data_IF_730893508888
#
_entry.id   IF_730893508888
#
_cell.length_a   1.000
_cell.length_b   1.000
_cell.length_c   1.000
_cell.angle_alpha   90.00
_cell.angle_beta   90.00
_cell.angle_gamma   90.00
#
_symmetry.space_group_name_H-M   'P 1'
#
loop_
_entity.id
_entity.type
_entity.pdbx_description
1 polymer ?
#
# COMPACT_ATOMS: atom_id res chain seq x y z
N UNK A 1 -12.63 -14.21 5.68
CA UNK A 1 -11.90 -14.38 5.66
C UNK A 1 -11.47 -15.32 4.84
N UNK A 2 -10.25 -15.06 4.02
CA UNK A 2 -9.87 -16.46 3.33
C UNK A 2 -8.92 -17.46 3.63
N UNK A 3 -8.90 -18.52 3.99
CA UNK A 3 -7.91 -19.74 4.59
C UNK A 3 -6.48 -19.28 4.16
N UNK A 4 -5.67 -19.54 5.40
CA UNK A 4 -4.44 -19.08 5.75
C UNK A 4 -3.34 -20.46 4.60
N UNK A 5 -4.29 -21.02 4.15
CA UNK A 5 -3.44 -22.60 3.44
C UNK A 5 -4.48 -22.67 2.26
N UNK A 6 -3.72 -21.64 1.36
CA UNK A 6 -4.85 -21.69 0.16
C UNK A 6 -4.38 -23.06 -0.84
N UNK A 7 -5.02 -23.62 -1.62
CA UNK A 7 -4.95 -24.68 -2.58
C UNK A 7 -4.46 -24.28 -3.95
N UNK A 8 -4.07 -24.52 -4.53
CA UNK A 8 -3.11 -24.04 -6.16
C UNK A 8 -4.18 -23.76 -6.90
N UNK A 9 -5.45 -24.08 -7.11
CA UNK A 9 -6.30 -23.24 -7.60
C UNK A 9 -7.15 -22.26 -7.29
N UNK A 10 -7.29 -22.21 -5.86
CA UNK A 10 -7.36 -20.76 -5.03
C UNK A 10 -6.14 -19.46 -5.41
N UNK A 11 -5.05 -20.01 -5.36
CA UNK A 11 -4.07 -19.12 -5.00
C UNK A 11 -3.90 -19.27 -7.24
N UNK A 12 -4.48 -19.97 -7.67
CA UNK A 12 -4.26 -19.41 -9.63
C UNK A 12 -5.63 -18.23 -9.88
N UNK A 13 -6.67 -18.38 -9.39
CA UNK A 13 -8.36 -17.41 -9.11
C UNK A 13 -7.50 -16.48 -8.86
N UNK A 14 -6.41 -16.16 -7.52
CA UNK A 14 -5.88 -14.84 -6.96
C UNK A 14 -5.48 -14.26 -7.99
N UNK A 15 -3.99 -15.16 -8.38
CA UNK A 15 -3.48 -14.29 -9.37
C UNK A 15 -3.92 -13.55 -10.84
N UNK A 16 -5.05 -14.40 -11.22
CA UNK A 16 -5.76 -14.45 -12.36
C UNK A 16 -6.72 -12.80 -12.05
N UNK A 17 -7.16 -12.78 -11.01
CA UNK A 17 -7.94 -11.87 -10.76
C UNK A 17 -7.23 -10.30 -10.68
N UNK A 18 -5.73 -10.49 -10.15
CA UNK A 18 -5.38 -9.51 -10.28
C UNK A 18 -4.54 -8.70 -11.57
N UNK A 19 -4.68 -10.23 -12.02
CA UNK A 19 -4.31 -9.39 -13.58
C UNK A 19 -5.25 -9.26 -14.43
N UNK A 20 -6.49 -9.91 -14.41
CA UNK A 20 -7.65 -9.20 -14.70
C UNK A 20 -8.20 -7.55 -14.25
N UNK A 21 -8.02 -6.95 -13.27
CA UNK A 21 -8.23 -6.19 -12.51
C UNK A 21 -6.79 -4.68 -13.60
N UNK A 22 -6.21 -5.45 -13.65
CA UNK A 22 -4.39 -4.55 -14.14
C UNK A 22 -4.94 -4.31 -15.95
N UNK A 23 -5.59 -5.67 -16.57
CA UNK A 23 -5.67 -5.59 -17.90
C UNK A 23 -6.71 -4.60 -18.04
N UNK A 24 -7.69 -4.00 -17.22
CA UNK A 24 -8.82 -3.40 -17.70
C UNK A 24 -8.35 -2.14 -16.87
N UNK A 25 -6.77 -1.56 -16.50
CA UNK A 25 -6.77 -0.19 -16.12
C UNK A 25 -6.98 0.46 -17.70
N UNK A 26 -7.32 2.00 -17.72
CA UNK A 26 -7.44 2.95 -18.50
C UNK A 26 -5.89 3.49 -18.83
N UNK A 27 -5.12 3.89 -19.65
CA UNK A 27 -4.11 4.58 -19.61
C UNK A 27 -3.64 5.30 -19.27
N UNK A 28 -4.93 6.31 -18.44
CA UNK A 28 -4.41 7.30 -17.65
C UNK A 28 -4.52 6.63 -16.19
N UNK A 29 -5.25 5.35 -15.44
CA UNK A 29 -4.82 4.92 -14.69
C UNK A 29 -3.61 4.07 -14.45
N UNK A 30 -3.55 3.78 -15.70
CA UNK A 30 -1.84 2.62 -15.84
C UNK A 30 -0.78 3.81 -15.37
N UNK A 31 -0.56 4.78 -16.24
CA UNK A 31 0.07 6.35 -15.90
C UNK A 31 -0.28 6.45 -14.52
N UNK A 32 -0.84 6.92 -13.68
CA UNK A 32 -1.07 7.32 -12.36
C UNK A 32 -0.58 6.17 -11.36
N UNK A 33 -0.91 4.49 -11.85
CA UNK A 33 -0.78 3.92 -10.39
C UNK A 33 1.18 3.71 -10.65
N UNK A 34 1.46 4.06 -12.28
CA UNK A 34 3.21 3.47 -12.21
C UNK A 34 3.79 4.30 -11.35
N UNK A 35 3.29 5.70 -11.54
CA UNK A 35 3.53 6.89 -10.75
C UNK A 35 3.47 7.02 -9.13
N UNK A 36 2.39 6.17 -8.75
CA UNK A 36 2.06 6.10 -7.55
C UNK A 36 3.48 6.01 -6.28
N UNK A 37 4.67 5.06 -6.44
CA UNK A 37 5.74 4.92 -5.56
C UNK A 37 6.59 6.26 -5.55
N UNK A 38 7.15 5.83 -6.94
CA UNK A 38 7.85 7.43 -7.52
C UNK A 38 7.32 8.77 -6.56
N UNK A 39 5.89 8.99 -7.28
CA UNK A 39 5.43 10.55 -6.26
C UNK A 39 5.74 10.38 -5.01
N UNK A 40 5.31 9.51 -4.14
CA UNK A 40 5.68 9.46 -2.85
C UNK A 40 7.32 9.17 -2.73
N UNK A 41 8.25 8.67 -3.22
CA UNK A 41 9.36 8.38 -2.78
C UNK A 41 10.22 10.38 -3.30
N UNK A 42 9.26 10.95 -4.24
CA UNK A 42 9.80 12.32 -4.23
C UNK A 42 9.04 13.21 -2.71
N UNK A 43 8.07 12.74 -2.71
CA UNK A 43 7.53 13.90 -1.94
C UNK A 43 8.49 13.20 0.06
N UNK A 44 8.71 11.94 0.03
CA UNK A 44 9.68 11.63 1.10
C UNK A 44 10.75 12.31 0.99
N UNK A 45 11.60 12.56 0.07
CA UNK A 45 12.61 12.80 0.11
C UNK A 45 12.65 14.90 -0.38
N UNK A 46 11.26 15.41 -0.67
CA UNK A 46 11.19 17.13 -0.32
C UNK A 46 11.06 17.54 0.74
N UNK A 47 10.31 16.41 2.04
CA UNK A 47 10.36 17.02 3.86
C UNK A 47 11.06 16.50 4.39
N UNK A 48 12.30 16.06 3.86
CA UNK A 48 13.52 14.95 4.49
C UNK A 48 14.91 16.10 4.21
N UNK A 49 14.26 17.11 3.21
CA UNK A 49 15.76 17.94 2.31
C UNK A 49 17.04 17.06 1.75
N UNK A 50 16.22 16.34 1.42
CA UNK A 50 17.08 14.87 0.28
C UNK A 50 16.88 13.79 0.93
N UNK A 51 16.90 13.55 2.56
CA UNK A 51 16.68 11.86 2.78
C UNK A 51 15.33 11.50 3.14
N UNK A 52 15.08 10.65 1.34
CA UNK A 52 13.91 9.93 1.21
C UNK A 52 13.58 8.52 2.36
N UNK A 53 14.41 8.38 2.62
CA UNK A 53 14.53 6.89 3.03
C UNK A 53 13.84 7.02 4.25
N UNK A 54 14.28 8.60 5.23
CA UNK A 54 14.20 8.73 6.51
C UNK A 54 12.57 8.91 6.01
N UNK A 55 12.59 10.09 5.03
CA UNK A 55 10.96 10.73 4.43
C UNK A 55 9.78 9.65 4.34
N UNK A 56 10.46 8.07 4.07
CA UNK A 56 9.67 7.19 3.57
C UNK A 56 9.23 6.34 4.87
N UNK A 57 10.43 6.29 5.83
CA UNK A 57 9.96 5.75 7.16
C UNK A 57 8.44 6.43 8.11
N UNK A 58 9.35 7.55 8.11
CA UNK A 58 7.94 8.27 8.99
C UNK A 58 7.26 8.31 8.22
N UNK A 59 6.71 8.48 6.51
CA UNK A 59 5.70 8.47 6.33
C UNK A 59 4.70 6.97 6.23
N UNK A 60 5.73 5.61 6.31
CA UNK A 60 4.84 4.95 6.44
C UNK A 60 4.85 4.36 8.24
N UNK A 61 5.51 4.79 9.51
CA UNK A 61 4.93 4.71 10.36
C UNK A 61 3.90 5.84 10.86
N UNK A 62 3.02 6.58 10.14
CA UNK A 62 2.40 7.28 10.58
C UNK A 62 0.89 6.98 9.72
N UNK A 63 1.16 5.71 8.54
CA UNK A 63 -0.01 5.41 7.86
C UNK A 63 -0.83 4.99 8.07
N UNK A 64 -1.28 4.48 9.35
CA UNK A 64 -2.09 3.50 9.38
C UNK A 64 -3.74 4.02 9.61
N UNK A 65 -4.49 3.86 9.09
CA UNK A 65 -5.75 4.19 9.06
C UNK A 65 -5.80 6.02 8.74
N UNK A 66 -5.20 5.91 7.91
CA UNK A 66 -4.83 7.26 7.42
C UNK A 66 -4.97 7.61 6.06
N UNK A 67 -6.09 9.07 5.42
CA UNK A 67 -6.17 8.89 4.07
C UNK A 67 -4.69 9.64 3.53
N UNK A 68 -4.17 9.33 2.28
CA UNK A 68 -2.66 9.96 1.91
C UNK A 68 -2.81 11.13 1.87
N UNK A 69 -3.74 12.08 1.98
CA UNK A 69 -3.51 13.85 2.14
C UNK A 69 -3.34 13.87 3.87
N UNK A 70 -4.22 13.10 4.48
CA UNK A 70 -4.33 13.22 5.99
C UNK A 70 -2.56 12.47 6.11
N UNK A 71 -2.38 11.39 5.56
CA UNK A 71 -0.76 11.06 6.00
C UNK A 71 0.51 11.81 5.57
N UNK A 72 0.40 12.88 4.65
CA UNK A 72 1.12 13.38 3.86
C UNK A 72 1.46 14.76 5.00
N UNK A 73 -0.14 15.29 5.45
CA UNK A 73 0.20 16.47 6.48
C UNK A 73 0.48 15.90 7.71
N UNK A 74 0.51 14.70 8.23
CA UNK A 74 0.92 14.52 9.43
C UNK A 74 2.99 14.24 9.28
N UNK A 75 3.32 13.73 8.28
CA UNK A 75 4.93 13.50 7.72
C UNK A 75 5.08 14.83 7.69
N UNK A 76 4.84 15.78 7.21
CA UNK A 76 4.83 17.41 6.69
C UNK A 76 5.19 17.97 7.86
N UNK A 77 4.23 18.36 8.61
CA UNK A 77 4.18 18.46 10.24
C UNK A 77 4.86 17.86 10.61
N UNK A 78 5.68 17.31 10.97
CA UNK A 78 6.61 16.51 11.93
C UNK A 78 7.90 16.34 11.46
N UNK A 79 8.49 17.37 9.88
CA UNK A 79 9.54 17.68 9.79
C UNK A 79 9.23 19.51 9.99
N UNK A 80 8.23 19.83 9.86
CA UNK A 80 8.69 21.37 9.43
C UNK A 80 8.49 21.62 10.89
N UNK A 81 7.57 21.11 11.96
CA UNK A 81 7.49 22.02 13.64
C UNK A 81 8.05 20.67 14.78
N UNK A 82 8.95 19.63 14.03
CA UNK A 82 9.30 18.98 15.43
C UNK A 82 8.60 17.99 15.92
N UNK A 83 6.94 18.61 16.04
CA UNK A 83 5.79 17.60 16.92
C UNK A 83 5.30 17.23 15.64
N UNK A 84 5.39 15.47 16.88
CA UNK A 84 4.63 14.30 16.27
C UNK A 84 3.14 14.09 17.22
N UNK A 85 2.18 14.37 16.40
CA UNK A 85 1.14 14.27 17.25
C UNK A 85 0.09 13.53 16.14
N UNK A 86 -1.51 13.71 17.04
CA UNK A 86 -2.78 13.28 15.69
C UNK A 86 -2.35 11.96 15.94
N UNK A 87 -1.78 11.21 16.17
CA UNK A 87 -2.09 9.66 16.00
C UNK A 87 -1.93 8.52 17.27
N UNK A 88 -1.87 7.75 17.38
CA UNK A 88 -1.63 6.69 18.30
C UNK A 88 -0.41 6.79 18.77
N UNK A 89 -0.25 6.22 19.89
CA UNK A 89 1.63 6.58 20.25
C UNK A 89 1.41 5.48 20.16
N UNK A 90 1.94 4.14 19.75
CA UNK A 90 2.98 3.47 18.35
C UNK A 90 3.48 3.94 17.08
N UNK A 91 2.63 4.74 16.74
CA UNK A 91 2.80 5.02 15.29
C UNK A 91 4.24 6.50 15.70
N UNK A 92 3.79 7.09 16.72
CA UNK A 92 4.36 8.35 17.33
C UNK A 92 5.68 7.80 17.62
N UNK A 93 5.88 6.81 18.39
CA UNK A 93 7.04 6.45 18.82
C UNK A 93 8.04 5.80 17.82
N UNK A 94 7.40 5.29 16.75
CA UNK A 94 8.28 4.55 15.74
C UNK A 94 8.60 5.89 14.95
N UNK A 95 7.90 7.01 14.24
CA UNK A 95 8.16 8.28 14.02
C UNK A 95 9.32 8.92 14.39
N UNK A 96 9.14 8.78 15.81
CA UNK A 96 9.97 9.87 16.72
C UNK A 96 11.32 9.15 16.71
N UNK A 97 11.50 7.82 16.68
CA UNK A 97 13.05 7.24 16.60
C UNK A 97 13.77 6.91 15.13
N UNK A 98 12.67 7.03 14.13
CA UNK A 98 13.03 7.02 12.80
C UNK A 98 13.73 9.21 12.88
N UNK A 99 12.93 9.84 12.82
CA UNK A 99 13.35 11.48 12.84
C UNK A 99 14.53 11.51 14.08
N UNK A 100 14.82 10.64 15.21
CA UNK A 100 16.38 10.73 15.61
C UNK A 100 17.61 9.99 15.01
N UNK A 101 17.08 9.54 13.92
CA UNK A 101 18.07 9.10 13.31
C UNK A 101 18.13 7.45 13.06
N UNK A 102 17.41 6.87 13.73
CA UNK A 102 17.54 4.99 13.46
C UNK A 102 16.85 4.89 12.09
N UNK A 103 17.51 3.86 11.34
CA UNK A 103 17.28 3.21 10.12
C UNK A 103 15.29 2.81 10.63
N UNK A 104 14.56 3.14 9.15
CA UNK A 104 13.54 2.54 9.51
C UNK A 104 13.30 1.03 9.41
N UNK A 105 14.30 0.94 8.85
CA UNK A 105 14.31 -1.09 8.62
C UNK A 105 14.61 -1.66 10.29
N UNK A 106 14.92 -0.89 10.96
CA UNK A 106 15.40 -1.14 12.12
C UNK A 106 13.96 -0.66 13.70
N UNK A 107 13.10 -0.23 13.07
CA UNK A 107 12.12 0.62 13.42
C UNK A 107 10.80 -0.10 12.99
N UNK A 108 10.73 -0.43 11.75
CA UNK A 108 9.50 -0.67 11.25
C UNK A 108 8.70 -2.33 11.15
N UNK A 109 7.78 -3.23 11.01
CA UNK A 109 7.56 -4.48 10.99
C UNK A 109 7.85 -4.71 9.89
N UNK A 110 9.02 -5.10 9.19
CA UNK A 110 9.18 -5.12 7.82
C UNK A 110 8.80 -6.31 6.97
N UNK A 111 8.19 -7.16 7.54
CA UNK A 111 6.94 -8.59 7.21
C UNK A 111 5.79 -7.79 6.88
N UNK A 112 5.49 -6.84 7.41
CA UNK A 112 3.93 -6.42 7.35
C UNK A 112 3.25 -5.36 6.48
N UNK A 113 2.35 -4.83 6.35
CA UNK A 113 2.18 -3.68 5.58
C UNK A 113 2.73 -2.26 5.48
N UNK A 114 3.32 -2.04 7.03
CA UNK A 114 3.62 -0.67 7.42
C UNK A 114 5.44 -0.69 6.72
N UNK A 115 5.79 -1.57 6.93
CA UNK A 115 7.49 -2.40 6.52
C UNK A 115 6.89 -2.50 4.72
N UNK A 116 6.90 -3.13 4.65
CA UNK A 116 6.26 -3.06 2.46
C UNK A 116 6.05 -1.83 2.41
N UNK A 117 5.33 -0.73 2.52
CA UNK A 117 5.32 0.38 2.40
C UNK A 117 6.36 1.28 2.33
N UNK A 118 7.06 1.57 3.52
CA UNK A 118 8.63 2.22 3.32
C UNK A 118 9.51 1.18 2.00
N UNK A 119 9.41 -0.10 2.12
CA UNK A 119 10.28 -0.35 0.71
C UNK A 119 9.79 0.45 -0.11
N UNK A 120 8.74 -0.07 -0.56
CA UNK A 120 8.13 0.93 -1.65
C UNK A 120 8.20 2.09 -1.70
N UNK A 121 8.27 2.75 -0.54
CA UNK A 121 8.15 4.36 -1.35
C UNK A 121 9.96 4.63 -1.08
N UNK A 122 10.68 3.98 -0.37
CA UNK A 122 12.21 4.15 0.01
C UNK A 122 13.22 3.94 -1.54
N UNK A 123 12.47 2.96 -2.16
CA UNK A 123 13.02 2.32 -3.46
C UNK A 123 12.05 1.37 -4.27
N UNK A 124 11.29 2.77 -5.40
CA UNK A 124 10.26 2.16 -6.00
C UNK A 124 10.69 1.19 -6.81
N UNK A 125 11.71 0.83 -7.20
CA UNK A 125 12.28 -0.21 -8.41
C UNK A 125 13.06 -1.70 -7.26
N UNK A 126 12.70 -1.47 -6.14
CA UNK A 126 12.19 -2.93 -5.35
C UNK A 126 11.33 -4.20 -5.83
N UNK A 127 11.94 -5.33 -6.24
CA UNK A 127 11.70 -6.47 -7.18
C UNK A 127 10.88 -7.05 -6.06
N UNK A 128 11.06 -6.82 -4.59
CA UNK A 128 10.39 -7.53 -4.03
C UNK A 128 9.35 -7.46 -3.21
N UNK A 129 9.22 -5.86 -2.99
CA UNK A 129 8.10 -5.19 -2.16
C UNK A 129 6.48 -5.30 -2.72
N UNK A 130 5.97 -5.74 -1.87
CA UNK A 130 4.37 -5.44 -1.99
C UNK A 130 3.49 -5.21 -0.73
N UNK A 131 2.76 -3.89 -1.17
CA UNK A 131 1.88 -3.72 -0.07
C UNK A 131 0.35 -4.42 0.00
N UNK A 132 0.14 -6.10 0.88
CA UNK A 132 -0.86 -5.92 0.63
C UNK A 132 -1.77 -4.90 2.06
N UNK A 133 -3.03 -4.62 1.25
CA UNK A 133 -4.37 -3.56 1.99
C UNK A 133 -5.08 -4.32 1.98
N UNK A 134 -5.96 -3.44 2.60
CA UNK A 134 -7.46 -4.02 2.44
C UNK A 134 -8.39 -4.25 0.53
N UNK A 135 -7.59 -3.28 -0.62
CA UNK A 135 -7.81 -3.31 -1.59
C UNK A 135 -6.99 -4.04 -2.20
N UNK A 136 -6.11 -4.54 -1.61
CA UNK A 136 -5.08 -5.55 -2.68
C UNK A 136 -6.05 -6.73 -2.10
N UNK A 137 -6.25 -7.24 -0.54
CA UNK A 137 -7.33 -8.16 -0.49
C UNK A 137 -8.15 -8.50 -1.68
N UNK A 138 -9.00 -7.18 -1.33
CA UNK A 138 -10.47 -7.34 -2.42
C UNK A 138 -10.70 -7.85 -3.56
N UNK A 139 -9.27 -7.14 -4.43
CA UNK A 139 -8.51 -7.93 -5.24
C UNK A 139 -8.71 -9.08 -5.68
N UNK A 140 -7.51 -9.92 -4.87
CA UNK A 140 -7.02 -10.81 -5.09
C UNK A 140 -8.14 -11.99 -5.14
N UNK A 141 -9.02 -11.92 -3.65
CA UNK A 141 -10.17 -12.31 -3.85
C UNK A 141 -11.26 -12.53 -4.98
N UNK A 142 -11.43 -11.34 -5.82
CA UNK A 142 -12.28 -10.92 -6.40
C UNK A 142 -13.52 -10.44 -5.86
N UNK A 143 -14.05 -9.85 -4.15
CA UNK A 143 -14.89 -9.42 -3.98
C UNK A 143 -14.52 -8.22 -2.67
N UNK A 144 -15.54 -7.46 -2.92
CA UNK A 144 -15.30 -6.22 -1.99
C UNK A 144 -15.78 -6.87 -0.90
N UNK A 145 -15.12 -6.53 0.37
CA UNK A 145 -15.44 -6.93 2.23
C UNK A 145 -16.17 -5.87 2.50
N UNK A 146 -15.78 -4.33 2.09
CA UNK A 146 -16.47 -3.05 3.32
C UNK A 146 -15.87 -3.16 4.34
N UNK A 147 -16.51 -3.32 5.29
CA UNK A 147 -16.04 -3.26 7.09
C UNK A 147 -15.52 -4.61 7.08
N UNK A 148 -16.13 -6.26 6.57
CA UNK A 148 -15.79 -7.22 6.53
C UNK A 148 -14.28 -7.48 7.52
N UNK A 149 -13.97 -7.92 8.14
CA UNK A 149 -12.36 -8.46 8.50
C UNK A 149 -11.86 -9.78 7.18
N UNK A 150 -10.66 -8.95 6.90
CA UNK A 150 -10.21 -9.68 6.25
C UNK A 150 -8.89 -10.53 6.47
N UNK A 151 -8.23 -10.33 7.95
CA UNK A 151 -7.43 -10.84 8.62
C UNK A 151 -6.30 -10.51 8.22
N UNK A 152 -6.32 -9.71 7.51
CA UNK A 152 -4.50 -9.36 7.23
C UNK A 152 -3.37 -8.88 8.02
N UNK A 153 -3.98 -9.02 9.78
CA UNK A 153 -3.10 -9.32 10.51
C UNK A 153 -2.42 -10.67 10.90
N UNK A 154 -2.63 -11.73 10.52
CA UNK A 154 -1.89 -13.05 10.14
C UNK A 154 -1.02 -13.20 8.55
N UNK A 155 0.46 -13.00 9.34
CA UNK A 155 1.70 -13.00 8.72
C UNK A 155 1.45 -13.93 7.63
N UNK A 156 1.05 -15.32 7.27
CA UNK A 156 0.63 -16.28 6.82
C UNK A 156 -0.39 -16.03 5.58
N UNK A 157 -1.36 -15.00 5.85
CA UNK A 157 -1.90 -14.82 5.20
C UNK A 157 -1.94 -13.87 4.11
N UNK A 158 -1.10 -12.55 4.91
CA UNK A 158 -0.76 -11.55 4.04
C UNK A 158 0.54 -12.06 2.97
N UNK A 159 1.33 -13.14 3.49
CA UNK A 159 2.02 -13.70 2.64
C UNK A 159 1.86 -14.85 1.69
N UNK A 160 0.58 -14.90 1.44
CA UNK A 160 -0.06 -15.50 0.61
C UNK A 160 -0.65 -15.07 -0.81
N UNK A 161 -1.30 -13.52 -0.28
CA UNK A 161 -1.29 -12.48 -1.27
C UNK A 161 -0.44 -11.69 -1.65
N UNK A 162 0.64 -11.59 -0.71
CA UNK A 162 2.00 -10.72 -1.05
C UNK A 162 2.77 -11.63 -2.82
N UNK A 163 2.54 -13.36 -2.08
CA UNK A 163 2.86 -13.80 -3.48
C UNK A 163 2.48 -13.97 -4.74
N UNK A 164 0.89 -14.27 -4.47
CA UNK A 164 0.12 -13.74 -5.54
C UNK A 164 0.50 -12.39 -6.67
N UNK A 165 0.19 -11.40 -6.08
CA UNK A 165 0.73 -10.11 -6.56
C UNK A 165 2.11 -9.99 -7.25
N UNK A 166 3.08 -11.07 -6.63
CA UNK A 166 4.28 -11.14 -7.24
C UNK A 166 4.25 -12.10 -8.44
N UNK A 167 3.70 -13.28 -8.77
CA UNK A 167 3.33 -14.49 -9.31
C UNK A 167 2.52 -13.42 -10.54
N UNK A 168 1.25 -12.69 -10.09
CA UNK A 168 0.84 -11.65 -11.37
C UNK A 168 2.44 -10.48 -11.77
N UNK A 169 2.57 -10.27 -11.11
CA UNK A 169 3.38 -9.23 -12.02
C UNK A 169 4.70 -10.05 -12.75
N UNK A 170 5.26 -10.88 -11.94
CA UNK A 170 6.20 -11.99 -13.03
C UNK A 170 5.52 -12.06 -14.02
N UNK A 171 3.88 -12.26 -14.09
CA UNK A 171 3.52 -12.92 -15.70
C UNK A 171 2.73 -11.65 -16.64
N UNK A 172 3.45 -10.33 -16.02
CA UNK A 172 2.83 -9.13 -16.28
C UNK A 172 3.89 -8.34 -16.69
N UNK A 173 5.32 -9.00 -16.72
CA UNK A 173 6.79 -8.39 -16.59
C UNK A 173 6.75 -6.85 -16.10
N UNK A 174 6.09 -6.99 -14.89
CA UNK A 174 6.01 -5.50 -14.02
C UNK A 174 6.47 -5.80 -12.62
N UNK A 175 6.90 -4.43 -11.39
CA UNK A 175 7.30 -4.86 -10.08
C UNK A 175 6.06 -4.96 -9.50
N UNK A 176 5.78 -6.05 -8.77
CA UNK A 176 5.02 -6.12 -7.91
C UNK A 176 4.76 -5.16 -7.32
N UNK A 177 5.06 -4.32 -6.76
CA UNK A 177 4.43 -2.73 -6.78
C UNK A 177 3.88 -2.04 -7.57
N UNK A 178 4.27 -1.97 -8.52
CA UNK A 178 3.15 -1.69 -9.46
C UNK A 178 2.53 -2.20 -9.95
N UNK A 179 2.09 -3.30 -10.03
CA UNK A 179 0.78 -3.90 -10.20
C UNK A 179 -0.11 -3.86 -9.32
N UNK A 180 0.50 -3.63 -7.73
CA UNK A 180 -0.71 -3.41 -6.97
C UNK A 180 -1.02 -2.09 -6.77
N UNK A 181 -0.31 -0.86 -7.31
CA UNK A 181 -0.61 0.50 -7.02
C UNK A 181 -1.51 0.66 -8.47
N UNK A 182 -1.29 0.20 -9.54
CA UNK A 182 -2.04 -0.25 -10.96
C UNK A 182 -3.76 -0.49 -10.32
N UNK A 183 -4.10 -1.50 -10.09
CA UNK A 183 -5.15 -2.57 -9.55
C UNK A 183 -5.46 -1.88 -8.65
N UNK A 184 -4.82 -0.95 -7.66
CA UNK A 184 -5.64 -0.14 -6.30
C UNK A 184 -6.34 1.23 -6.93
N UNK A 185 -5.79 1.90 -7.99
CA UNK A 185 -6.19 3.09 -9.02
C UNK A 185 -7.73 2.80 -9.65
N UNK A 186 -7.44 1.34 -10.46
CA UNK A 186 -8.55 0.94 -10.94
C UNK A 186 -9.77 0.84 -10.04
N UNK A 187 -9.49 -0.23 -9.06
CA UNK A 187 -10.23 -0.59 -7.72
C UNK A 187 -10.77 0.83 -6.82
N UNK A 188 -10.27 1.38 -6.61
CA UNK A 188 -10.79 2.74 -5.73
C UNK A 188 -11.86 3.55 -6.36
N UNK A 189 -11.82 3.54 -7.68
CA UNK A 189 -12.27 4.73 -8.52
C UNK A 189 -13.44 3.65 -8.79
N UNK A 190 -13.63 2.48 -9.62
CA UNK A 190 -14.84 1.45 -9.28
C UNK A 190 -15.86 2.08 -8.40
N UNK A 191 -15.30 1.91 -6.78
CA UNK A 191 -15.83 1.97 -5.66
C UNK A 191 -16.23 3.65 -5.39
N UNK A 192 -15.34 4.39 -5.43
CA UNK A 192 -15.79 5.69 -6.00
C UNK A 192 -17.22 6.14 -7.11
N UNK A 193 -16.98 5.22 -8.20
CA UNK A 193 -18.16 5.51 -9.50
C UNK A 193 -19.08 4.65 -8.94
N UNK A 194 -19.71 3.86 -8.00
CA UNK A 194 -20.59 3.05 -7.89
C UNK A 194 -21.38 3.82 -6.76
N UNK A 195 -20.57 4.66 -5.93
CA UNK A 195 -21.41 5.12 -4.47
C UNK A 195 -22.15 6.24 -5.18
N UNK A 196 -21.60 6.98 -6.05
CA UNK A 196 -22.23 8.18 -7.06
C UNK A 196 -23.56 7.93 -7.55
N UNK A 197 -23.75 6.43 -8.53
CA UNK A 197 -24.68 6.08 -8.53
C UNK A 197 -25.69 5.19 -8.07
N UNK A 198 -25.77 5.09 -6.79
CA UNK A 198 -26.38 4.63 -5.83
C UNK A 198 -27.06 6.19 -5.07
N UNK A 199 -26.69 7.19 -5.28
CA UNK A 199 -27.47 8.49 -5.01
C UNK A 199 -28.54 9.38 -5.47
N UNK A 200 -28.79 8.62 -6.86
CA UNK A 200 -30.22 9.11 -7.56
C UNK A 200 -31.47 8.23 -7.32
N UNK A 201 -32.31 8.16 -6.71
CA UNK A 201 -33.54 7.55 -6.78
C UNK A 201 -34.43 8.74 -6.86
N UNK A 202 -35.25 8.22 -8.04
CA UNK A 202 -36.45 9.52 -8.42
C UNK A 202 -37.12 10.57 -7.92
#
# INVERSE_FOLDING_TARGET
MIPVKASSETRERYVENIISVWRAATPEQMQRGRMWYHAANELASLITDGDARSGAGVIAALSANKTWSQNCRLARRAYETGVLSGHVKDALAKAAKIMAGADPADVLPMERKTGMFFRCIADPSDHDAVVIDRHAHDIAVGETYGNRDRGLGSSSRYALLANCYSEAALRLGELPSTVQSVTWVVHTERIAGTATRGTRRP
#
